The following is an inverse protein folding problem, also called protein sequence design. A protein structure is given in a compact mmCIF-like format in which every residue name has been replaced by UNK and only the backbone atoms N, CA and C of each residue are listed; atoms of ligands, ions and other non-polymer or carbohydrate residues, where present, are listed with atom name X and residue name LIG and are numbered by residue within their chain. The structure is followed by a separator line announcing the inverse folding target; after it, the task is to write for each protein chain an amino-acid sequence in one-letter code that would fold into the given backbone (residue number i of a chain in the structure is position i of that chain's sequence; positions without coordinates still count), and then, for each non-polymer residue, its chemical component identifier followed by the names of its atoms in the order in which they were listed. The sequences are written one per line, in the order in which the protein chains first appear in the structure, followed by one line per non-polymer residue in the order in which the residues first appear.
data_IF_211787544601
#
_entry.id   IF_211787544601
#
_cell.length_a   1.000
_cell.length_b   1.000
_cell.length_c   1.000
_cell.angle_alpha   90.00
_cell.angle_beta   90.00
_cell.angle_gamma   90.00
#
_symmetry.space_group_name_H-M   'P 1'
#
loop_
_entity.id
_entity.type
_entity.pdbx_description
1 polymer ?
#
# COMPACT_ATOMS: atom_id res chain seq x y z
N UNK A 1 24.67 -8.56 -25.00
CA UNK A 1 23.88 -8.30 -26.72
C UNK A 1 22.37 -8.10 -26.40
N UNK A 2 21.40 -7.20 -26.18
CA UNK A 2 20.34 -6.83 -26.08
C UNK A 2 19.83 -7.10 -28.00
N UNK A 3 19.23 -8.34 -28.52
CA UNK A 3 18.68 -8.77 -30.04
C UNK A 3 17.55 -8.44 -29.92
N UNK A 4 16.78 -7.42 -30.28
CA UNK A 4 15.54 -7.13 -30.15
C UNK A 4 14.79 -7.46 -31.60
N UNK A 5 14.18 -8.47 -31.67
CA UNK A 5 13.35 -8.93 -32.90
C UNK A 5 12.23 -8.31 -33.93
N UNK A 6 11.63 -7.84 -32.67
CA UNK A 6 10.12 -7.09 -32.55
C UNK A 6 10.22 -6.09 -32.42
N UNK A 7 9.47 -5.11 -32.96
CA UNK A 7 8.84 -3.57 -31.52
C UNK A 7 7.47 -4.40 -30.88
N UNK A 8 7.93 -4.41 -29.21
CA UNK A 8 7.10 -4.39 -28.60
C UNK A 8 6.14 -3.65 -28.34
N UNK A 9 5.35 -3.98 -29.57
CA UNK A 9 4.22 -2.76 -28.76
C UNK A 9 3.11 -3.47 -28.67
N UNK A 10 1.91 -3.83 -28.07
CA UNK A 10 0.80 -4.07 -28.32
C UNK A 10 -0.23 -3.01 -27.68
N UNK A 11 -1.74 -3.22 -28.65
CA UNK A 11 -3.46 -2.22 -27.97
C UNK A 11 -3.29 -3.68 -26.99
N UNK A 12 -3.88 -2.71 -25.61
CA UNK A 12 -4.45 -3.54 -24.74
C UNK A 12 -5.47 -2.47 -24.19
N UNK A 13 -6.64 -2.66 -24.42
CA UNK A 13 -8.26 -2.07 -23.68
C UNK A 13 -8.05 -2.18 -22.17
N UNK A 14 -8.57 -1.44 -21.18
CA UNK A 14 -8.78 0.10 -21.83
C UNK A 14 -7.48 1.27 -22.05
N UNK A 15 -6.18 0.45 -21.98
CA UNK A 15 -5.18 1.67 -21.76
C UNK A 15 -4.42 1.94 -22.83
N UNK A 16 -5.04 1.44 -24.06
CA UNK A 16 -4.56 1.61 -25.24
C UNK A 16 -3.00 1.27 -25.53
N UNK A 17 -2.15 2.32 -26.10
CA UNK A 17 -1.05 1.57 -26.06
C UNK A 17 -0.22 1.13 -25.51
N UNK A 18 0.38 -0.15 -25.58
CA UNK A 18 1.40 -0.89 -24.32
C UNK A 18 2.65 -1.03 -25.23
N UNK A 19 3.52 -0.36 -24.21
CA UNK A 19 5.13 -0.73 -25.10
C UNK A 19 5.77 -1.71 -24.15
N UNK A 20 5.62 -2.86 -24.46
CA UNK A 20 5.81 -4.23 -23.80
C UNK A 20 5.77 -4.20 -22.20
N UNK A 21 6.63 -5.19 -21.18
CA UNK A 21 5.97 -5.43 -19.67
C UNK A 21 7.17 -4.33 -19.08
N UNK A 22 7.64 -3.49 -19.87
CA UNK A 22 8.78 -2.65 -19.38
C UNK A 22 8.55 -1.37 -18.61
N UNK A 23 7.34 -0.78 -18.59
CA UNK A 23 6.75 0.17 -18.93
C UNK A 23 5.87 0.55 -17.25
N UNK A 24 5.04 -1.01 -17.45
CA UNK A 24 3.81 -0.99 -16.44
C UNK A 24 4.37 -1.90 -15.15
N UNK A 25 5.32 -2.37 -15.24
CA UNK A 25 5.50 -2.64 -13.51
C UNK A 25 6.83 -2.06 -12.81
N UNK A 26 6.71 -0.93 -12.77
CA UNK A 26 7.45 -0.35 -11.23
C UNK A 26 7.06 -0.66 -9.93
N UNK A 27 7.68 -1.37 -9.46
CA UNK A 27 7.78 -1.78 -8.20
C UNK A 27 8.03 -0.57 -7.00
N UNK A 28 6.48 -0.23 -7.14
CA UNK A 28 6.29 0.71 -5.91
C UNK A 28 6.99 0.88 -4.86
N UNK A 29 8.32 1.80 -4.73
CA UNK A 29 8.63 1.24 -3.29
C UNK A 29 7.65 1.56 -2.40
N UNK A 30 7.07 0.22 -1.76
CA UNK A 30 5.99 0.17 -0.93
C UNK A 30 6.98 -0.65 0.59
N UNK A 31 7.08 -0.01 1.38
CA UNK A 31 8.13 -0.39 2.26
C UNK A 31 6.74 -0.86 3.52
N UNK A 32 6.66 -1.57 3.87
CA UNK A 32 5.82 -2.62 5.00
C UNK A 32 6.47 -2.35 6.53
N UNK A 33 5.69 -1.41 6.66
CA UNK A 33 5.82 -0.78 8.51
C UNK A 33 4.76 -1.51 9.37
N UNK A 34 4.93 -2.08 10.99
CA UNK A 34 4.68 -2.43 11.78
C UNK A 34 4.44 -1.71 13.23
N UNK A 35 3.40 -1.61 13.63
CA UNK A 35 3.69 -0.91 14.73
C UNK A 35 2.94 -1.45 15.92
N UNK A 36 3.50 -2.55 16.73
CA UNK A 36 2.61 -2.61 17.79
C UNK A 36 1.92 -1.74 19.06
N UNK A 37 0.90 -1.92 18.79
CA UNK A 37 -0.19 -1.19 19.92
C UNK A 37 0.17 -1.45 21.51
N UNK A 38 -0.28 -0.72 22.50
CA UNK A 38 -0.41 -1.08 23.96
C UNK A 38 -1.59 -2.31 23.78
N UNK A 39 -1.51 -2.94 24.73
CA UNK A 39 -2.71 -3.75 25.67
C UNK A 39 -4.18 -2.76 25.55
N UNK A 40 -5.20 -3.11 24.96
CA UNK A 40 -6.44 -2.86 25.36
C UNK A 40 -7.21 -3.59 26.57
N UNK A 41 -7.72 -2.85 27.82
CA UNK A 41 -8.34 -3.54 28.90
C UNK A 41 -9.72 -4.11 28.44
N UNK A 42 -10.29 -5.33 28.81
CA UNK A 42 -11.84 -5.23 28.43
C UNK A 42 -12.74 -4.96 29.32
N UNK A 43 -12.74 -3.98 29.60
CA UNK A 43 -13.76 -3.07 30.82
C UNK A 43 -15.23 -2.61 30.43
N UNK A 44 -15.77 -3.58 29.57
CA UNK A 44 -16.70 -3.26 28.74
C UNK A 44 -17.71 -4.32 27.72
N UNK A 45 -18.75 -3.74 27.14
CA UNK A 45 -19.54 -5.05 26.31
C UNK A 45 -18.52 -4.93 25.26
N UNK A 46 -18.59 -6.09 24.07
CA UNK A 46 -18.29 -6.09 22.73
C UNK A 46 -17.88 -4.87 21.96
N UNK A 47 -19.15 -4.20 21.85
CA UNK A 47 -19.15 -3.09 21.35
C UNK A 47 -18.20 -1.52 21.42
N UNK A 48 -17.90 -1.88 22.94
CA UNK A 48 -16.89 -0.55 23.59
C UNK A 48 -15.69 -0.87 23.54
N UNK A 49 -15.35 -2.45 23.00
CA UNK A 49 -13.85 -2.82 23.43
C UNK A 49 -13.69 -2.73 21.62
N UNK A 50 -14.66 -3.50 20.79
CA UNK A 50 -14.37 -3.21 19.63
C UNK A 50 -14.10 -1.39 19.15
N UNK A 51 -14.36 -0.52 19.68
CA UNK A 51 -14.28 0.75 19.14
C UNK A 51 -13.25 0.83 19.71
N UNK A 52 -12.58 0.56 21.25
CA UNK A 52 -11.19 0.96 21.47
C UNK A 52 -10.23 0.68 20.92
N UNK A 53 -10.20 -0.83 19.77
CA UNK A 53 -9.56 -1.89 18.85
C UNK A 53 -9.38 -0.75 18.06
N UNK A 54 -10.36 0.03 17.56
CA UNK A 54 -10.47 0.25 16.01
C UNK A 54 -10.07 1.96 16.20
N UNK A 55 -9.95 2.17 17.48
CA UNK A 55 -9.47 3.84 17.95
C UNK A 55 -8.28 3.80 17.75
N UNK A 56 -7.37 2.57 18.34
CA UNK A 56 -5.73 2.31 18.69
C UNK A 56 -4.93 2.04 17.24
N UNK A 57 -6.27 0.87 16.36
CA UNK A 57 -5.29 1.03 15.20
C UNK A 57 -5.27 1.84 14.29
N UNK A 58 -6.66 2.90 14.27
CA UNK A 58 -6.47 4.01 13.26
C UNK A 58 -5.39 4.81 13.53
N UNK A 59 -5.23 5.54 14.84
CA UNK A 59 -3.78 6.64 15.84
C UNK A 59 -2.67 5.83 15.04
N UNK A 60 -2.76 4.14 15.46
CA UNK A 60 -1.37 3.73 14.64
C UNK A 60 -1.12 3.62 13.07
N UNK A 61 -1.92 3.91 12.50
CA UNK A 61 -1.95 3.73 10.79
C UNK A 61 -1.26 4.98 10.92
N UNK A 62 -2.48 6.43 11.32
CA UNK A 62 -2.40 7.65 11.40
C UNK A 62 -0.98 8.29 11.25
N UNK A 63 -0.30 7.57 12.58
CA UNK A 63 1.11 7.86 12.97
C UNK A 63 2.13 7.54 11.97
N UNK A 64 1.76 6.44 11.57
CA UNK A 64 2.64 5.65 10.13
C UNK A 64 3.00 6.85 9.07
N UNK A 65 1.22 6.79 8.74
CA UNK A 65 1.40 7.66 7.44
C UNK A 65 1.99 8.75 7.81
N UNK A 66 1.85 9.85 8.92
CA UNK A 66 2.69 11.03 9.03
C UNK A 66 4.06 11.30 9.19
N UNK A 67 4.51 9.81 9.51
CA UNK A 67 5.73 9.55 9.00
C UNK A 67 6.21 9.40 7.86
N UNK A 68 5.80 9.16 6.75
CA UNK A 68 5.85 9.44 5.27
C UNK A 68 6.24 10.61 4.32
N UNK A 69 7.63 10.45 3.66
CA UNK A 69 7.89 11.54 2.98
C UNK A 69 7.29 11.74 1.80
N UNK A 70 6.51 11.22 1.25
CA UNK A 70 5.17 11.30 0.29
C UNK A 70 4.18 10.57 0.61
N UNK A 71 2.99 11.53 0.58
CA UNK A 71 1.73 11.28 1.00
C UNK A 71 0.90 9.88 0.34
N UNK A 72 1.44 9.51 -0.60
CA UNK A 72 1.17 8.27 -1.58
C UNK A 72 2.13 7.15 -2.20
N UNK A 73 3.25 7.80 -1.85
CA UNK A 73 4.65 6.98 -1.79
C UNK A 73 5.48 6.76 -0.46
N UNK A 74 5.82 5.49 -0.44
CA UNK A 74 6.40 5.08 0.96
C UNK A 74 5.85 3.95 1.15
#
# INVERSE_FOLDING_TARGET
MLRLKSIPISLALPWGLNISDLAGHFPLPTKIAIEVQEPIEVDGDDEVVHKKVLASLQDGVDRLAAKRRFPVLG
#
